data_IF_605761579439
#
_entry.id   IF_605761579439
#
_cell.length_a   1.000
_cell.length_b   1.000
_cell.length_c   1.000
_cell.angle_alpha   90.00
_cell.angle_beta   90.00
_cell.angle_gamma   90.00
#
_symmetry.space_group_name_H-M   'P 1'
#
loop_
_entity.id
_entity.type
_entity.pdbx_description
1 polymer ?
#
# COMPACT_ATOMS: atom_id res chain seq x y z
N UNK A 1 4.57 20.76 -20.09
CA UNK A 1 3.88 20.11 -19.14
C UNK A 1 5.12 19.18 -18.49
N UNK A 2 6.60 20.36 -18.84
CA UNK A 2 7.54 19.33 -18.51
C UNK A 2 7.59 18.93 -16.71
N UNK A 3 6.96 19.83 -16.02
CA UNK A 3 6.85 19.80 -14.57
C UNK A 3 5.70 18.51 -14.13
N UNK A 4 4.96 18.00 -15.31
CA UNK A 4 4.48 16.77 -15.01
C UNK A 4 5.44 15.32 -14.88
N UNK A 5 6.32 15.33 -16.41
CA UNK A 5 7.22 14.26 -16.33
C UNK A 5 8.09 14.43 -14.91
N UNK A 6 9.15 15.45 -14.25
CA UNK A 6 9.49 16.19 -13.59
C UNK A 6 9.13 15.14 -12.29
N UNK A 7 7.68 15.43 -12.02
CA UNK A 7 6.76 15.09 -10.60
C UNK A 7 7.03 12.85 -10.64
N UNK A 8 6.62 12.86 -11.78
CA UNK A 8 6.77 11.47 -12.30
C UNK A 8 8.04 10.33 -12.33
N UNK A 9 8.84 11.16 -12.65
CA UNK A 9 10.51 10.99 -12.38
C UNK A 9 10.70 10.62 -11.03
N UNK A 10 10.86 11.97 -10.06
CA UNK A 10 10.82 11.93 -9.01
C UNK A 10 10.07 10.90 -8.30
N UNK A 11 8.93 10.95 -8.55
CA UNK A 11 8.55 9.50 -7.57
C UNK A 11 8.75 8.45 -7.93
N UNK A 12 8.88 7.81 -9.36
CA UNK A 12 9.79 6.77 -9.30
C UNK A 12 11.06 6.48 -8.69
N UNK A 13 11.97 7.16 -8.99
CA UNK A 13 12.67 7.64 -8.15
C UNK A 13 13.13 6.85 -6.28
N UNK A 14 12.40 7.95 -5.68
CA UNK A 14 12.29 8.34 -4.36
C UNK A 14 11.20 7.29 -3.79
N UNK A 15 9.68 7.49 -4.40
CA UNK A 15 8.73 6.47 -3.62
C UNK A 15 8.76 5.31 -3.96
N UNK A 16 9.07 4.70 -5.14
CA UNK A 16 8.83 3.22 -4.96
C UNK A 16 10.36 2.92 -5.34
N UNK A 17 11.37 3.83 -5.17
CA UNK A 17 12.46 3.12 -4.83
C UNK A 17 13.55 2.48 -5.62
N UNK A 18 13.65 2.69 -7.24
CA UNK A 18 13.56 1.62 -8.40
C UNK A 18 15.01 2.10 -8.39
N UNK A 19 15.78 3.11 -8.05
CA UNK A 19 17.34 2.66 -8.10
C UNK A 19 18.05 2.56 -6.52
N UNK A 20 19.17 1.88 -6.79
CA UNK A 20 19.86 1.55 -8.12
C UNK A 20 19.07 0.16 -8.52
N UNK A 21 18.99 -0.05 -10.20
CA UNK A 21 18.43 -1.14 -10.98
C UNK A 21 19.82 -2.21 -10.88
N UNK A 22 19.73 -3.54 -10.17
CA UNK A 22 20.70 -4.34 -10.13
C UNK A 22 20.77 -5.60 -11.87
N UNK A 23 19.16 -4.80 -12.24
CA UNK A 23 19.31 -6.33 -13.75
C UNK A 23 20.46 -5.81 -14.51
N UNK A 24 20.98 -6.83 -14.85
CA UNK A 24 22.16 -6.75 -15.93
C UNK A 24 21.53 -7.02 -17.47
N UNK A 25 20.01 -7.96 -17.44
CA UNK A 25 19.57 -8.29 -18.47
C UNK A 25 18.88 -7.13 -19.05
N UNK A 26 18.63 -7.13 -20.51
CA UNK A 26 17.87 -5.61 -21.07
C UNK A 26 16.27 -6.01 -20.59
N UNK A 27 16.18 -6.99 -20.98
CA UNK A 27 14.56 -7.57 -20.53
C UNK A 27 14.12 -7.50 -19.16
N UNK A 28 14.50 -7.43 -17.95
CA UNK A 28 14.54 -7.48 -16.84
C UNK A 28 14.72 -6.05 -16.56
N UNK A 29 15.48 -5.47 -17.05
CA UNK A 29 15.84 -3.65 -16.77
C UNK A 29 13.97 -3.32 -17.10
N UNK A 30 13.96 -3.50 -18.64
CA UNK A 30 12.44 -3.30 -19.22
C UNK A 30 11.18 -3.96 -17.98
N UNK A 31 11.52 -4.93 -17.82
CA UNK A 31 10.02 -5.56 -16.67
C UNK A 31 9.98 -4.88 -15.35
N UNK A 32 11.19 -4.67 -15.16
CA UNK A 32 11.55 -3.84 -13.41
C UNK A 32 10.95 -2.27 -13.91
N UNK A 33 10.99 -1.86 -14.94
CA UNK A 33 10.46 -0.20 -14.87
C UNK A 33 9.63 -0.12 -15.71
N UNK A 34 8.44 -1.23 -16.16
CA UNK A 34 7.50 -1.64 -16.62
C UNK A 34 6.49 -1.20 -14.93
N UNK A 35 7.05 -2.86 -14.06
CA UNK A 35 6.54 -2.91 -12.69
C UNK A 35 6.23 -1.36 -12.31
N UNK A 36 7.76 -0.91 -12.08
CA UNK A 36 7.80 0.66 -11.26
C UNK A 36 6.71 1.39 -11.76
N UNK A 37 5.96 1.52 -13.38
CA UNK A 37 5.32 1.79 -14.22
C UNK A 37 4.10 2.18 -13.38
N UNK A 38 3.43 0.73 -13.52
CA UNK A 38 2.46 0.50 -13.19
C UNK A 38 2.51 0.39 -11.52
N UNK A 39 3.03 0.22 -10.98
CA UNK A 39 3.05 0.93 -9.30
C UNK A 39 2.64 2.21 -9.48
N UNK A 40 3.36 3.28 -9.78
CA UNK A 40 3.34 4.48 -10.29
C UNK A 40 1.18 5.25 -10.31
N UNK A 41 1.01 4.34 -11.81
CA UNK A 41 -0.55 3.93 -12.36
C UNK A 41 -1.57 3.98 -11.00
N UNK A 42 -1.30 2.77 -10.22
CA UNK A 42 -1.93 2.39 -8.99
C UNK A 42 -1.57 3.39 -7.75
N UNK A 43 -1.04 3.88 -7.73
CA UNK A 43 -0.80 5.18 -6.96
C UNK A 43 -1.52 6.12 -6.95
N UNK A 44 -1.37 6.42 -8.51
CA UNK A 44 -2.01 7.66 -9.15
C UNK A 44 -3.69 7.50 -9.46
N UNK A 45 -4.35 6.55 -9.36
CA UNK A 45 -5.67 5.71 -9.34
C UNK A 45 -5.87 6.05 -7.70
N UNK A 46 -4.93 5.83 -6.64
CA UNK A 46 -5.58 5.95 -5.74
C UNK A 46 -5.82 7.29 -5.13
N UNK A 47 -4.79 8.24 -5.76
CA UNK A 47 -4.55 9.83 -4.90
C UNK A 47 -5.45 10.18 -5.84
N UNK A 48 -6.31 10.14 -7.40
CA UNK A 48 -7.82 10.16 -7.63
C UNK A 48 -8.88 9.80 -6.62
N UNK A 49 -8.77 8.48 -6.15
CA UNK A 49 -9.95 8.23 -5.76
C UNK A 49 -10.17 8.47 -4.30
N UNK A 50 -9.20 8.63 -3.49
CA UNK A 50 -9.10 9.07 -2.11
C UNK A 50 -9.72 10.47 -1.87
N UNK A 51 -8.91 11.56 -3.00
CA UNK A 51 -9.14 13.11 -3.56
C UNK A 51 -10.79 13.48 -3.96
N UNK A 52 -11.25 12.45 -4.23
CA UNK A 52 -12.74 12.34 -4.82
C UNK A 52 -13.56 12.57 -3.34
N UNK A 53 -13.07 12.17 -2.43
CA UNK A 53 -13.66 11.49 -0.88
C UNK A 53 -13.26 12.90 0.08
N UNK A 54 -12.57 13.54 -0.48
CA UNK A 54 -11.96 14.72 0.00
C UNK A 54 -10.75 14.14 1.21
N UNK A 55 -9.40 13.07 1.12
CA UNK A 55 -9.15 12.97 1.63
C UNK A 55 -7.63 12.89 0.83
N UNK A 56 -7.03 13.71 1.45
CA UNK A 56 -5.43 13.75 0.83
C UNK A 56 -4.63 12.57 0.81
N UNK A 57 -3.98 12.16 0.16
CA UNK A 57 -2.83 11.10 0.01
C UNK A 57 -1.74 11.88 0.36
N UNK A 58 -1.56 11.11 1.13
CA UNK A 58 0.29 11.05 2.43
C UNK A 58 1.09 9.52 2.48
N UNK A 59 1.14 9.56 0.69
CA UNK A 59 1.82 7.99 0.57
C UNK A 59 2.65 6.96 1.55
N UNK A 60 3.67 7.85 2.23
CA UNK A 60 4.46 7.78 3.03
C UNK A 60 3.78 7.60 4.34
N UNK A 61 3.08 8.08 4.94
CA UNK A 61 1.76 7.92 5.99
C UNK A 61 0.99 6.70 5.83
N UNK A 62 0.04 6.63 4.71
CA UNK A 62 -0.15 5.38 4.56
C UNK A 62 0.40 4.38 4.49
N UNK A 63 1.47 4.13 3.86
CA UNK A 63 2.54 2.82 3.93
C UNK A 63 2.78 2.70 5.16
N UNK A 64 3.66 3.80 6.09
CA UNK A 64 3.86 3.24 7.67
C UNK A 64 2.57 2.51 8.78
N UNK A 65 1.34 3.42 8.20
CA UNK A 65 0.32 2.71 8.92
C UNK A 65 -0.21 1.80 8.54
N UNK A 66 -0.27 1.68 7.54
CA UNK A 66 -0.67 -0.04 7.00
C UNK A 66 0.47 -0.50 7.62
N UNK A 67 2.03 -0.62 7.21
CA UNK A 67 3.09 -1.78 7.63
C UNK A 67 2.60 -1.85 8.95
N UNK A 68 2.41 -0.87 9.90
CA UNK A 68 1.81 -1.38 11.68
C UNK A 68 0.56 -2.37 11.63
N UNK A 69 0.19 -2.63 10.77
CA UNK A 69 -1.12 -3.68 10.82
C UNK A 69 -0.81 -5.15 10.63
N UNK A 70 -1.58 -5.76 11.55
CA UNK A 70 -0.54 -7.09 11.80
C UNK A 70 -2.22 -8.45 12.49
N UNK A 71 -1.61 -9.25 12.36
CA UNK A 71 -2.32 -10.26 13.17
C UNK A 71 -1.61 -11.26 13.73
N UNK A 72 -2.19 -11.59 15.40
CA UNK A 72 -1.33 -12.62 16.23
C UNK A 72 -2.48 -13.79 15.83
N UNK A 73 -2.03 -14.78 16.30
CA UNK A 73 -2.72 -16.11 16.39
C UNK A 73 -2.29 -16.25 18.26
N UNK A 74 -3.75 -16.53 18.46
CA UNK A 74 -3.46 -17.38 19.83
C UNK A 74 -4.24 -17.72 20.25
N UNK A 75 -3.44 -18.70 20.77
CA UNK A 75 -4.57 -20.16 21.20
C UNK A 75 -5.23 -20.47 22.55
N UNK A 76 -6.27 -20.06 23.04
CA UNK A 76 -6.90 -20.66 24.34
C UNK A 76 -7.48 -21.91 23.96
N UNK A 77 -7.38 -22.88 25.30
CA UNK A 77 -7.46 -24.14 25.38
C UNK A 77 -7.27 -24.56 24.02
N UNK A 78 -8.29 -25.47 23.56
CA UNK A 78 -8.67 -25.97 22.06
C UNK A 78 -9.16 -25.18 20.87
N UNK A 79 -8.93 -23.80 20.73
CA UNK A 79 -9.73 -22.94 20.39
C UNK A 79 -7.89 -21.83 19.40
N UNK A 80 -7.92 -21.35 18.37
CA UNK A 80 -7.16 -20.86 17.97
C UNK A 80 -7.99 -19.52 17.63
N UNK A 81 -7.22 -18.30 17.82
CA UNK A 81 -8.04 -16.72 17.43
C UNK A 81 -7.07 -16.11 16.46
N UNK A 82 -7.30 -15.45 15.46
CA UNK A 82 -6.90 -14.41 15.01
C UNK A 82 -7.36 -12.80 15.36
N UNK A 83 -6.13 -12.38 16.05
CA UNK A 83 -6.53 -11.11 16.52
C UNK A 83 -5.62 -9.68 15.60
N UNK A 84 -6.30 -9.10 15.20
CA UNK A 84 -5.73 -7.74 14.56
C UNK A 84 -5.73 -6.75 15.16
N UNK A 85 -4.24 -5.97 15.09
CA UNK A 85 -4.00 -5.25 15.74
C UNK A 85 -5.23 -3.87 15.19
N UNK A 86 -5.38 -2.72 16.22
CA UNK A 86 -5.74 -1.23 15.76
C UNK A 86 -5.25 -1.09 14.40
N UNK A 87 -6.12 -0.48 13.62
CA UNK A 87 -5.91 0.49 12.67
C UNK A 87 -5.76 2.01 12.98
N UNK A 88 -5.04 2.54 12.24
CA UNK A 88 -4.39 4.63 12.80
C UNK A 88 -5.42 4.82 11.80
N UNK A 89 -6.23 5.63 12.35
CA UNK A 89 -7.72 6.16 11.80
C UNK A 89 -7.26 6.83 9.96
N UNK A 90 -5.95 7.60 9.60
CA UNK A 90 -6.04 7.61 8.79
C UNK A 90 -5.84 7.06 7.10
N UNK A 91 -5.28 5.50 7.72
CA UNK A 91 -4.95 4.49 7.31
C UNK A 91 -6.88 3.84 6.89
N UNK A 92 -7.54 3.95 8.15
CA UNK A 92 -8.83 3.45 8.31
C UNK A 92 -10.09 4.56 7.14
N UNK A 93 -9.47 5.78 7.16
CA UNK A 93 -10.04 6.52 6.70
C UNK A 93 -9.96 6.17 5.04
N UNK A 94 -8.76 6.04 4.34
CA UNK A 94 -8.32 6.07 3.46
C UNK A 94 -8.28 4.31 2.46
N UNK A 95 -9.00 3.72 3.66
CA UNK A 95 -9.16 2.19 3.13
C UNK A 95 -10.92 2.15 3.01
N UNK A 96 -11.90 2.83 3.77
CA UNK A 96 -12.93 3.15 3.70
C UNK A 96 -13.26 4.06 2.46
N UNK A 97 -12.80 5.14 1.63
CA UNK A 97 -12.77 5.62 1.05
C UNK A 97 -12.77 5.04 -0.47
N UNK A 98 -11.94 3.85 -0.34
CA UNK A 98 -11.77 3.06 -1.80
C UNK A 98 -12.89 1.41 -1.37
N UNK A 99 -13.60 2.23 -0.45
CA UNK A 99 -14.74 0.94 -0.61
C UNK A 99 -14.57 -0.38 0.11
N UNK A 100 -12.54 -0.56 0.24
CA UNK A 100 -12.36 -2.16 1.25
C UNK A 100 -13.07 -1.87 2.68
N UNK A 101 -12.77 -3.14 3.09
CA UNK A 101 -13.49 -3.39 4.66
C UNK A 101 -12.06 -4.61 4.97
N UNK A 102 -11.77 -4.09 6.46
CA UNK A 102 -11.11 -5.08 6.63
C UNK A 102 -12.23 -6.38 7.69
N UNK A 103 -11.91 -7.73 7.78
CA UNK A 103 -12.91 -8.37 8.79
C UNK A 103 -12.82 -7.40 10.31
N UNK A 104 -13.45 -8.88 10.91
CA UNK A 104 -13.58 -8.13 12.28
C UNK A 104 -12.05 -8.47 13.17
N UNK A 105 -12.23 -7.87 14.06
CA UNK A 105 -10.53 -7.58 14.87
C UNK A 105 -10.20 -8.98 15.55
N UNK A 106 -11.34 -9.78 15.83
CA UNK A 106 -10.98 -11.21 16.39
C UNK A 106 -12.12 -12.09 15.43
N UNK A 107 -11.42 -13.17 14.82
CA UNK A 107 -11.73 -13.89 14.29
C UNK A 107 -11.29 -15.71 14.66
N UNK A 108 -11.78 -16.73 15.00
CA UNK A 108 -11.63 -17.73 15.25
C UNK A 108 -11.51 -18.53 14.38
N UNK A 109 -10.29 -19.06 14.24
CA UNK A 109 -9.98 -20.06 12.89
C UNK A 109 -10.38 -21.55 13.42
N UNK A 110 -10.84 -21.86 12.00
CA UNK A 110 -11.45 -23.28 12.25
C UNK A 110 -9.88 -24.01 11.74
N UNK A 111 -9.52 -25.21 12.49
CA UNK A 111 -8.90 -25.94 12.34
C UNK A 111 -9.54 -27.29 11.55
#
# INVERSE_FOLDING_TARGET
DLYRVERVMRQIKCTLNTRPIFHKKASNIQGHVFCSFLALKLIHALEVKLKEKGVDLHFEQLKAEINEVYTSEVKVGKKTFAIRSEIEPYAAEAIRAVGAKFDQNIVQLNQ
#
